data_IF_418084209346
#
_entry.id   IF_418084209346
#
_cell.length_a   1.000
_cell.length_b   1.000
_cell.length_c   1.000
_cell.angle_alpha   90.00
_cell.angle_beta   90.00
_cell.angle_gamma   90.00
#
_symmetry.space_group_name_H-M   'P 1'
#
loop_
_entity.id
_entity.type
_entity.pdbx_description
1 polymer ?
#
# COMPACT_ATOMS: atom_id res chain seq x y z
N UNK A 1 -11.68 16.13 17.06
CA UNK A 1 -11.09 16.85 16.00
C UNK A 1 -10.27 16.24 14.73
N UNK A 2 -10.59 14.85 14.02
CA UNK A 2 -10.28 14.38 13.17
C UNK A 2 -9.62 14.53 12.00
N UNK A 3 -8.26 15.51 11.81
CA UNK A 3 -7.68 15.31 11.24
C UNK A 3 -7.04 14.48 9.79
N UNK A 4 -8.03 14.80 8.92
CA UNK A 4 -7.36 13.79 7.21
C UNK A 4 -8.62 13.62 6.36
N UNK A 5 -9.35 15.01 6.54
CA UNK A 5 -10.19 14.90 5.18
C UNK A 5 -9.89 16.58 3.94
N UNK A 6 -8.70 16.44 4.42
CA UNK A 6 -8.01 17.96 3.13
C UNK A 6 -8.63 17.45 1.40
N UNK A 7 -8.81 15.93 0.64
CA UNK A 7 -8.95 16.37 -0.20
C UNK A 7 -9.92 15.37 -0.73
N UNK A 8 -11.30 15.05 -1.65
CA UNK A 8 -11.64 14.48 -1.78
C UNK A 8 -11.04 13.08 -3.30
N UNK A 9 -10.31 13.12 -2.43
CA UNK A 9 -9.84 11.89 -2.96
C UNK A 9 -10.38 10.45 -3.86
N UNK A 10 -10.63 10.12 -4.78
CA UNK A 10 -10.93 8.62 -5.04
C UNK A 10 -9.98 7.55 -4.61
N UNK A 11 -8.79 8.16 -4.68
CA UNK A 11 -7.51 7.05 -4.64
C UNK A 11 -6.34 7.76 -3.96
N UNK A 12 -5.39 7.09 -3.11
CA UNK A 12 -4.79 7.47 -2.04
C UNK A 12 -3.16 6.29 -2.87
N UNK A 13 -2.15 7.06 -3.33
CA UNK A 13 -0.88 6.40 -3.90
C UNK A 13 0.59 6.61 -2.79
N UNK A 14 0.92 5.91 -2.15
CA UNK A 14 2.03 5.84 -1.53
C UNK A 14 3.37 5.26 -2.16
N UNK A 15 4.01 6.27 -2.59
CA UNK A 15 5.38 5.77 -3.45
C UNK A 15 6.67 5.40 -2.65
N UNK A 16 6.65 4.28 -2.51
CA UNK A 16 7.94 3.76 -1.74
C UNK A 16 9.36 3.43 -2.68
N UNK A 17 10.46 2.68 -1.67
CA UNK A 17 11.51 2.38 -2.18
C UNK A 17 11.36 0.43 -2.25
N UNK A 18 9.87 0.12 -2.22
CA UNK A 18 9.62 -1.35 -2.72
C UNK A 18 8.74 -1.12 -3.99
N UNK A 19 8.27 -2.74 -4.59
CA UNK A 19 7.40 -2.82 -5.43
C UNK A 19 5.93 -2.61 -4.50
N UNK A 20 5.71 -3.07 -3.23
CA UNK A 20 4.27 -3.28 -2.79
C UNK A 20 4.67 -4.25 -1.65
N UNK A 21 3.37 -4.83 -1.15
CA UNK A 21 3.35 -5.97 -0.91
C UNK A 21 3.88 -7.27 -1.26
N UNK A 22 4.77 -7.99 -0.67
CA UNK A 22 5.09 -9.42 -1.30
C UNK A 22 4.76 -10.93 -0.39
N UNK A 23 4.61 -11.66 -1.60
CA UNK A 23 4.43 -13.01 -0.61
C UNK A 23 4.97 -14.02 0.34
N UNK A 24 6.07 -12.72 0.54
CA UNK A 24 7.09 -13.39 1.41
C UNK A 24 7.60 -12.05 2.41
N UNK A 25 8.01 -12.10 3.42
CA UNK A 25 7.85 -11.24 4.32
C UNK A 25 9.22 -10.60 4.49
N UNK A 26 10.71 -11.38 3.96
CA UNK A 26 11.78 -10.41 3.20
C UNK A 26 11.55 -10.25 2.23
N UNK A 27 10.74 -9.86 1.38
CA UNK A 27 10.71 -9.13 0.18
C UNK A 27 11.48 -10.19 -1.01
N UNK A 28 11.23 -11.39 -1.32
CA UNK A 28 11.92 -12.19 -2.03
C UNK A 28 10.65 -13.02 -2.96
N UNK A 29 10.03 -12.68 -2.23
CA UNK A 29 8.56 -13.04 -2.93
C UNK A 29 7.74 -12.17 -4.45
N UNK A 30 6.70 -12.88 -4.41
CA UNK A 30 5.71 -12.27 -5.85
C UNK A 30 5.22 -11.10 -5.89
N UNK A 31 5.13 -9.95 -6.08
CA UNK A 31 4.32 -9.34 -5.90
C UNK A 31 2.55 -9.37 -5.62
N UNK A 32 1.81 -9.34 -4.49
CA UNK A 32 0.96 -9.08 -4.23
C UNK A 32 -0.07 -8.03 -4.89
N UNK A 33 -0.96 -8.26 -5.93
CA UNK A 33 -1.24 -7.00 -6.89
C UNK A 33 -2.55 -6.57 -6.45
N UNK A 34 -3.13 -6.97 -5.36
CA UNK A 34 -4.68 -6.59 -4.42
C UNK A 34 -4.50 -7.03 -3.31
N UNK A 35 -5.06 -6.53 -2.50
CA UNK A 35 -5.43 -7.08 -1.25
C UNK A 35 -6.69 -6.09 -0.66
N UNK A 36 -7.96 -7.50 -0.26
CA UNK A 36 -9.34 -6.69 -0.25
C UNK A 36 -9.37 -6.57 1.16
N UNK A 37 -8.69 -7.05 2.14
CA UNK A 37 -8.53 -7.35 3.73
C UNK A 37 -7.19 -7.72 4.48
N UNK A 38 -7.42 -6.42 5.41
CA UNK A 38 -6.08 -6.34 6.50
C UNK A 38 -6.01 -7.40 7.33
N UNK A 39 -5.70 -8.83 7.07
CA UNK A 39 -6.21 -9.75 8.31
C UNK A 39 -4.41 -10.36 9.24
N UNK A 40 -4.54 -10.95 9.90
CA UNK A 40 -2.99 -10.94 10.41
C UNK A 40 -2.32 -11.97 9.62
N UNK A 41 -2.69 -12.74 8.13
CA UNK A 41 -1.41 -12.88 7.45
C UNK A 41 -0.84 -11.89 6.45
N UNK A 42 -1.61 -10.99 6.57
CA UNK A 42 -1.45 -9.61 5.82
C UNK A 42 -0.68 -8.81 6.36
N UNK A 43 -0.99 -9.02 8.05
CA UNK A 43 0.25 -8.19 8.78
C UNK A 43 1.39 -8.83 9.04
N UNK A 44 1.24 -10.30 9.25
CA UNK A 44 2.33 -11.39 9.21
C UNK A 44 3.44 -10.63 7.64
N UNK A 45 2.98 -10.71 6.78
CA UNK A 45 3.60 -10.26 5.42
C UNK A 45 4.31 -9.13 5.71
N UNK A 46 3.74 -8.49 6.33
CA UNK A 46 4.37 -6.79 6.38
C UNK A 46 5.61 -6.93 7.42
N UNK A 47 4.76 -7.88 8.44
CA UNK A 47 6.11 -7.13 9.67
C UNK A 47 7.38 -8.24 9.61
N UNK A 48 8.02 -8.80 8.09
CA UNK A 48 8.97 -9.72 8.34
C UNK A 48 10.53 -9.02 8.39
N UNK A 49 11.48 -9.81 8.53
CA UNK A 49 12.81 -9.85 8.95
C UNK A 49 13.55 -8.87 7.73
N UNK A 50 13.76 -7.10 8.16
CA UNK A 50 14.29 -6.34 7.48
C UNK A 50 13.14 -4.76 7.75
N UNK A 51 11.75 -5.25 8.25
CA UNK A 51 10.74 -3.86 8.55
C UNK A 51 11.47 -2.80 9.74
N UNK A 52 12.56 -3.43 10.28
CA UNK A 52 13.24 -2.11 11.34
C UNK A 52 13.80 -0.92 10.23
N UNK A 53 14.21 -1.58 9.24
CA UNK A 53 15.64 -0.70 8.85
C UNK A 53 15.43 0.46 7.55
N UNK A 54 13.70 0.91 7.58
CA UNK A 54 13.13 1.44 6.62
C UNK A 54 12.36 2.21 7.64
N UNK A 55 12.49 3.84 8.56
CA UNK A 55 11.79 4.93 8.88
C UNK A 55 10.37 4.83 8.54
N UNK A 56 9.22 4.34 8.57
CA UNK A 56 7.89 4.02 8.25
C UNK A 56 7.58 3.02 7.16
N UNK A 57 8.12 2.36 7.66
CA UNK A 57 8.15 0.56 6.85
C UNK A 57 6.68 0.54 6.28
N UNK A 58 6.88 -1.07 5.92
CA UNK A 58 4.99 -1.66 5.09
C UNK A 58 3.60 -1.46 6.55
N UNK A 59 4.22 -1.98 7.65
CA UNK A 59 3.24 -1.79 8.82
C UNK A 59 2.28 -0.61 8.56
N UNK A 60 3.42 0.73 8.77
CA UNK A 60 2.22 2.07 8.70
C UNK A 60 1.81 2.61 7.50
N UNK A 61 2.37 1.50 6.33
CA UNK A 61 1.19 1.90 4.97
C UNK A 61 0.05 1.08 5.04
N UNK A 62 0.45 0.11 6.18
CA UNK A 62 -0.70 -0.80 5.62
C UNK A 62 -1.79 0.42 6.83
N UNK A 63 -1.57 0.44 8.18
CA UNK A 63 -1.87 1.72 8.49
C UNK A 63 -2.84 2.87 7.79
N UNK A 64 -1.95 3.52 7.42
CA UNK A 64 -2.39 4.49 6.46
C UNK A 64 -3.68 4.04 5.43
N UNK A 65 -3.95 2.70 4.75
CA UNK A 65 -4.60 2.14 4.19
C UNK A 65 -5.90 2.04 5.13
N UNK A 66 -5.86 1.60 6.05
CA UNK A 66 -6.76 1.30 6.39
C UNK A 66 -7.90 3.07 7.13
N UNK A 67 -6.62 3.74 7.54
CA UNK A 67 -7.65 4.99 7.86
C UNK A 67 -7.53 5.65 6.72
N UNK A 68 -7.59 5.01 5.45
CA UNK A 68 -7.96 5.77 4.16
C UNK A 68 -9.60 4.87 3.30
N UNK A 69 -9.49 3.52 3.99
CA UNK A 69 -10.39 3.07 3.73
C UNK A 69 -11.81 3.25 4.34
N UNK A 70 -11.62 3.97 5.98
CA UNK A 70 -12.37 4.31 6.73
C UNK A 70 -13.25 5.48 6.08
N UNK A 71 -12.35 6.07 5.08
CA UNK A 71 -12.75 7.28 3.89
C UNK A 71 -13.45 6.73 3.01
N UNK A 72 -13.45 5.87 3.00
CA UNK A 72 -13.92 4.70 1.35
C UNK A 72 -12.90 4.77 0.16
N UNK A 73 -11.66 5.60 0.69
CA UNK A 73 -10.29 5.72 -0.19
C UNK A 73 -9.30 4.12 -0.53
N UNK A 74 -9.32 4.08 -2.11
CA UNK A 74 -8.58 2.41 -2.56
C UNK A 74 -6.82 3.12 -2.25
N UNK A 75 -6.24 2.45 -1.73
CA UNK A 75 -4.73 2.92 -1.28
C UNK A 75 -3.80 1.95 -2.45
N UNK A 76 -3.17 2.56 -2.78
CA UNK A 76 -1.95 1.77 -3.79
C UNK A 76 -0.39 1.90 -3.46
N UNK A 77 0.26 0.99 -2.71
CA UNK A 77 0.86 0.80 -2.65
C UNK A 77 2.49 0.29 -3.66
N UNK A 78 3.08 1.31 -4.16
CA UNK A 78 4.03 0.91 -5.04
C UNK A 78 5.88 1.82 -5.22
N UNK A 79 6.05 1.43 -5.82
CA UNK A 79 7.69 1.69 -6.36
C UNK A 79 7.64 2.87 -6.65
N UNK A 80 8.33 4.36 -6.03
CA UNK A 80 8.53 5.66 -6.50
C UNK A 80 9.92 5.41 -7.52
N UNK A 81 10.39 4.67 -7.63
CA UNK A 81 11.64 4.38 -8.76
C UNK A 81 11.05 4.50 -10.31
N UNK A 82 10.07 3.92 -10.37
CA UNK A 82 9.85 3.60 -11.38
C UNK A 82 9.29 4.96 -12.55
N UNK A 83 10.02 5.37 -13.35
CA UNK A 83 9.30 6.55 -13.63
C UNK A 83 8.14 6.17 -14.63
N UNK A 84 7.39 7.35 -14.93
CA UNK A 84 6.09 7.38 -15.07
C UNK A 84 4.62 6.88 -14.26
N UNK A 85 5.17 6.54 -12.88
CA UNK A 85 4.04 5.81 -12.27
C UNK A 85 3.03 6.06 -11.90
N UNK A 86 2.75 7.58 -11.88
CA UNK A 86 1.49 8.28 -11.46
C UNK A 86 0.61 8.11 -12.78
N UNK A 87 1.20 8.03 -14.25
CA UNK A 87 0.30 7.80 -15.27
C UNK A 87 0.20 6.42 -15.65
N UNK A 88 1.06 5.65 -15.57
CA UNK A 88 0.81 4.25 -15.32
C UNK A 88 -0.37 3.93 -14.54
N UNK A 89 -0.61 4.30 -13.39
CA UNK A 89 -1.67 4.03 -12.62
C UNK A 89 -3.07 4.82 -13.10
N UNK A 90 -2.83 5.77 -13.24
CA UNK A 90 -3.94 6.64 -13.86
C UNK A 90 -4.63 6.01 -15.37
N UNK A 91 -3.27 5.15 -16.38
CA UNK A 91 -3.84 4.38 -17.46
C UNK A 91 -4.36 3.47 -16.77
N UNK A 92 -4.63 2.70 -15.53
CA UNK A 92 -5.62 1.62 -15.07
C UNK A 92 -4.09 0.20 -15.05
N UNK A 93 -3.11 0.47 -15.06
CA UNK A 93 -2.21 -0.68 -14.91
C UNK A 93 -1.88 -0.96 -13.83
N UNK A 94 -1.85 -2.13 -13.42
CA UNK A 94 -1.77 -3.33 -12.01
C UNK A 94 -0.18 -2.88 -11.46
N UNK A 95 0.08 -1.53 -11.14
CA UNK A 95 1.38 -1.75 -10.46
C UNK A 95 1.11 -1.49 -8.99
N UNK A 96 2.01 -2.11 -8.39
CA UNK A 96 2.38 -2.61 -6.93
C UNK A 96 1.09 -2.82 -6.72
N UNK A 97 0.92 -2.62 -5.20
CA UNK A 97 -0.48 -3.62 -4.57
C UNK A 97 -1.60 -2.46 -4.41
N UNK A 98 -2.45 -2.98 -4.70
CA UNK A 98 -3.87 -2.17 -4.17
C UNK A 98 -5.22 -2.52 -3.00
N UNK A 99 -5.01 -1.44 -2.05
CA UNK A 99 -5.89 -2.18 -0.85
C UNK A 99 -7.31 -1.59 -1.08
N UNK A 100 -8.04 -2.02 -1.50
CA UNK A 100 -9.16 -2.07 -1.61
C UNK A 100 -10.49 -2.54 -0.57
N UNK A 101 -10.60 -2.09 0.95
CA UNK A 101 -10.91 -2.79 1.66
C UNK A 101 -11.99 -2.23 2.09
N UNK A 102 -12.83 -2.34 1.23
CA UNK A 102 -14.53 -2.36 1.07
C UNK A 102 -14.87 -2.66 2.01
N UNK A 103 -15.57 -2.95 2.94
CA UNK A 103 -16.77 -3.74 3.68
C UNK A 103 -18.10 -3.64 2.59
#
# INVERSE_FOLDING_TARGET
MTQSRMVGADLLVILSGIDGLMTKSDGTGTLIPSVRKIDDSVRALAGGAGSERNVGGMVTKLQAAEIAAEGKVDTIIASGRRLDILLELAAGKKIGTRFSLRK
#
